data_IF_857284972663
#
_entry.id   IF_857284972663
#
_cell.length_a   1.000
_cell.length_b   1.000
_cell.length_c   1.000
_cell.angle_alpha   90.00
_cell.angle_beta   90.00
_cell.angle_gamma   90.00
#
_symmetry.space_group_name_H-M   'P 1'
#
loop_
_entity.id
_entity.type
_entity.pdbx_description
1 polymer ?
#
# COMPACT_ATOMS: atom_id res chain seq x y z
N UNK A 1 40.30 5.59 9.21
CA UNK A 1 38.94 5.97 8.59
C UNK A 1 38.36 7.69 8.14
N UNK A 2 38.60 7.76 6.92
CA UNK A 2 38.58 9.27 7.37
C UNK A 2 36.41 9.35 7.43
N UNK A 3 36.79 10.62 8.22
CA UNK A 3 35.38 10.73 8.75
C UNK A 3 34.29 10.76 7.76
N UNK A 4 34.44 11.26 6.43
CA UNK A 4 33.39 10.64 4.99
C UNK A 4 33.38 9.28 5.08
N UNK A 5 34.42 8.39 4.77
CA UNK A 5 34.27 6.95 5.40
C UNK A 5 33.11 6.53 6.22
N UNK A 6 33.92 6.87 7.46
CA UNK A 6 32.35 6.52 8.86
C UNK A 6 31.51 6.80 8.39
N UNK A 7 30.89 7.50 7.74
CA UNK A 7 29.59 8.05 7.41
C UNK A 7 28.99 7.49 6.19
N UNK A 8 29.55 7.44 5.43
CA UNK A 8 29.54 6.28 4.27
C UNK A 8 29.20 4.63 4.88
N UNK A 9 30.25 4.18 5.24
CA UNK A 9 30.17 2.87 6.13
C UNK A 9 28.48 2.96 6.52
N UNK A 10 28.17 3.92 7.37
CA UNK A 10 27.09 3.64 8.62
C UNK A 10 25.91 3.49 7.39
N UNK A 11 25.55 4.28 6.14
CA UNK A 11 24.88 4.38 5.27
C UNK A 11 25.03 2.61 4.51
N UNK A 12 26.14 2.05 4.54
CA UNK A 12 26.06 1.23 3.77
C UNK A 12 25.85 -0.02 4.62
N UNK A 13 25.40 -0.10 6.05
CA UNK A 13 25.23 -0.89 6.67
C UNK A 13 23.91 -1.43 7.25
N UNK A 14 23.55 -1.40 5.84
CA UNK A 14 21.83 -1.38 5.55
C UNK A 14 20.71 -0.45 6.03
N UNK A 15 21.48 0.31 5.66
CA UNK A 15 20.38 1.91 6.42
C UNK A 15 19.87 2.76 5.05
N UNK A 16 21.11 2.96 4.37
CA UNK A 16 20.69 3.56 3.04
C UNK A 16 21.74 3.09 1.91
N UNK A 17 21.67 1.99 2.13
CA UNK A 17 22.86 1.21 0.89
C UNK A 17 23.17 1.74 -0.88
N UNK A 18 21.60 2.15 -1.53
CA UNK A 18 21.35 2.99 -2.52
C UNK A 18 22.76 3.87 -2.55
N UNK A 19 21.79 4.96 -1.26
CA UNK A 19 22.57 6.23 -0.94
C UNK A 19 24.34 6.09 -1.10
N UNK A 20 24.74 5.36 -0.35
CA UNK A 20 25.98 5.36 0.37
C UNK A 20 26.73 4.66 -0.96
N UNK A 21 26.30 4.12 -1.75
CA UNK A 21 26.99 3.21 -2.80
C UNK A 21 26.96 4.14 -4.05
N UNK A 22 25.83 5.24 -4.23
CA UNK A 22 25.66 6.62 -5.17
C UNK A 22 27.38 7.83 -4.70
N UNK A 23 27.30 8.19 -3.49
CA UNK A 23 28.16 8.25 -2.80
C UNK A 23 29.71 7.98 -3.15
N UNK A 24 30.02 6.92 -2.64
CA UNK A 24 31.61 6.16 -3.23
C UNK A 24 31.92 6.40 -4.60
N UNK A 25 30.95 6.33 -5.26
CA UNK A 25 31.16 5.80 -6.96
C UNK A 25 31.40 7.27 -7.14
N UNK A 26 30.44 9.16 -6.39
CA UNK A 26 30.90 10.03 -6.87
C UNK A 26 32.35 10.08 -6.21
N UNK A 27 32.81 9.79 -5.08
CA UNK A 27 34.26 10.08 -4.77
C UNK A 27 35.42 9.42 -5.17
N UNK A 28 34.73 8.73 -6.19
CA UNK A 28 36.21 7.32 -6.77
C UNK A 28 35.86 8.10 -8.63
N UNK A 29 34.87 9.00 -8.96
CA UNK A 29 34.98 9.42 -10.70
C UNK A 29 34.86 10.64 -10.55
N UNK A 30 34.98 11.45 -9.14
CA UNK A 30 34.22 13.22 -9.47
C UNK A 30 35.16 13.72 -8.23
N UNK A 31 35.17 14.82 -8.19
CA UNK A 31 35.35 15.78 -7.54
C UNK A 31 34.11 17.17 -6.85
N UNK A 32 33.86 17.27 -5.73
CA UNK A 32 33.24 18.58 -5.99
C UNK A 32 33.67 19.96 -6.71
N UNK A 33 33.00 20.21 -7.09
CA UNK A 33 33.12 21.58 -8.14
C UNK A 33 32.08 22.34 -8.24
N UNK A 34 31.44 22.50 -7.60
CA UNK A 34 30.00 23.51 -7.45
C UNK A 34 30.18 24.15 -6.42
N UNK A 35 30.33 23.07 -5.11
CA UNK A 35 30.45 24.03 -3.68
C UNK A 35 31.71 23.25 -2.74
N UNK A 36 32.10 24.52 -1.75
CA UNK A 36 33.22 24.58 -1.24
C UNK A 36 32.81 24.68 0.23
N UNK A 37 33.16 24.05 1.37
CA UNK A 37 33.36 24.90 2.69
C UNK A 37 34.76 25.41 3.31
N UNK A 38 34.31 26.15 3.67
CA UNK A 38 35.80 27.14 4.04
C UNK A 38 36.13 26.59 5.07
N UNK A 39 36.65 27.76 6.27
CA UNK A 39 37.07 27.02 7.64
C UNK A 39 36.42 27.28 8.86
N UNK A 40 35.31 27.92 8.45
CA UNK A 40 34.36 28.25 9.40
C UNK A 40 33.15 27.61 9.18
N UNK A 41 33.27 26.11 8.36
CA UNK A 41 32.02 25.20 7.84
C UNK A 41 31.44 25.93 6.71
N UNK A 42 31.34 27.47 6.75
CA UNK A 42 30.58 27.86 5.69
C UNK A 42 30.72 27.15 4.27
N UNK A 43 29.28 26.80 3.63
CA UNK A 43 28.96 26.57 1.88
C UNK A 43 29.22 27.84 0.92
N UNK A 44 30.38 27.65 0.40
CA UNK A 44 30.04 29.01 -0.98
C UNK A 44 29.46 28.08 -2.15
N UNK A 45 28.59 28.37 -2.59
CA UNK A 45 28.48 27.57 -4.08
C UNK A 45 28.59 28.85 -5.21
N UNK A 46 30.01 28.00 -5.97
CA UNK A 46 30.33 28.98 -7.05
C UNK A 46 29.29 28.75 -8.54
N UNK A 47 28.53 28.14 -8.76
CA UNK A 47 27.53 28.94 -9.70
C UNK A 47 27.13 30.38 -9.74
N UNK A 48 26.33 30.42 -8.23
CA UNK A 48 25.35 31.95 -7.76
C UNK A 48 26.65 32.72 -6.71
N UNK A 49 27.56 32.63 -7.08
CA UNK A 49 28.49 33.21 -6.34
C UNK A 49 28.41 33.90 -5.14
N UNK A 50 27.61 32.96 -4.20
CA UNK A 50 27.21 33.18 -2.59
C UNK A 50 27.56 32.53 -1.78
N UNK A 51 27.87 32.58 -0.50
CA UNK A 51 27.71 31.96 0.52
C UNK A 51 26.40 30.92 0.75
N UNK A 52 26.06 30.14 1.40
CA UNK A 52 24.63 29.81 1.74
C UNK A 52 24.41 30.02 2.84
N UNK A 53 25.44 30.72 4.02
CA UNK A 53 24.78 31.49 5.28
C UNK A 53 25.42 33.03 5.40
N UNK A 54 24.83 33.54 5.55
CA UNK A 54 25.77 35.11 5.64
C UNK A 54 26.15 35.22 7.20
N UNK A 55 25.59 34.87 8.10
CA UNK A 55 25.91 34.78 9.52
C UNK A 55 25.58 33.14 10.14
N UNK A 56 26.80 32.34 9.83
CA UNK A 56 26.33 31.30 10.01
C UNK A 56 26.15 30.49 11.29
N UNK A 57 26.39 31.02 12.30
CA UNK A 57 25.77 30.65 13.68
C UNK A 57 24.53 31.45 14.36
N UNK A 58 24.29 32.65 13.31
CA UNK A 58 23.22 33.53 14.07
C UNK A 58 22.13 32.80 13.00
N UNK A 59 22.17 32.44 11.91
CA UNK A 59 20.95 31.49 10.76
C UNK A 59 20.81 30.09 11.15
N UNK A 60 22.04 29.08 11.90
CA UNK A 60 21.71 27.87 12.13
C UNK A 60 20.83 28.06 13.74
N UNK A 61 20.69 28.85 14.48
CA UNK A 61 20.40 28.96 15.77
C UNK A 61 19.06 29.62 15.40
N UNK A 62 18.90 30.45 14.03
CA UNK A 62 17.74 31.04 14.06
C UNK A 62 16.70 30.12 13.75
N UNK A 63 16.76 29.04 12.68
CA UNK A 63 16.12 27.51 12.38
C UNK A 63 16.29 26.71 13.34
N UNK A 64 17.44 26.14 14.26
CA UNK A 64 16.87 25.51 15.72
C UNK A 64 16.22 25.77 16.19
N UNK A 65 15.91 27.12 16.49
CA UNK A 65 14.88 27.68 17.47
C UNK A 65 13.67 27.46 17.04
N UNK A 66 12.84 27.92 15.73
CA UNK A 66 11.72 28.02 15.48
C UNK A 66 11.10 27.00 15.08
N UNK A 67 12.22 25.99 14.79
CA UNK A 67 11.78 24.17 14.57
C UNK A 67 11.55 23.50 15.96
N UNK A 68 12.52 23.96 16.90
CA UNK A 68 12.22 23.68 18.58
C UNK A 68 10.94 23.87 19.40
N UNK A 69 10.55 24.95 18.61
CA UNK A 69 9.53 25.64 19.27
C UNK A 69 7.86 25.02 18.37
N UNK A 70 8.22 25.16 17.15
CA UNK A 70 7.19 24.69 16.56
C UNK A 70 6.41 23.59 16.33
N UNK A 71 7.57 22.51 17.09
CA UNK A 71 7.22 20.78 17.04
C UNK A 71 7.59 20.34 18.32
N UNK A 72 6.62 20.76 19.47
CA UNK A 72 7.07 20.18 20.37
C UNK A 72 6.59 18.91 20.69
N UNK A 73 7.23 17.71 21.06
CA UNK A 73 6.95 16.45 21.36
C UNK A 73 6.52 15.82 20.15
N UNK A 74 6.93 16.25 19.04
CA UNK A 74 7.04 15.56 17.92
C UNK A 74 7.84 14.54 17.66
N UNK A 75 7.13 13.35 17.13
CA UNK A 75 8.48 12.23 17.11
C UNK A 75 9.56 12.06 15.90
N UNK A 76 9.06 12.84 14.94
CA UNK A 76 10.03 13.03 13.76
C UNK A 76 9.75 14.44 13.20
N UNK A 77 10.79 14.81 12.26
CA UNK A 77 10.67 15.91 11.51
C UNK A 77 11.04 16.06 10.09
N UNK A 78 10.78 16.72 9.14
CA UNK A 78 10.84 16.14 7.90
C UNK A 78 11.56 17.92 7.79
N UNK A 79 12.93 17.62 7.13
CA UNK A 79 13.86 19.00 6.45
C UNK A 79 14.46 18.93 5.07
N UNK A 80 14.35 19.64 3.99
CA UNK A 80 14.90 20.15 3.02
C UNK A 80 16.52 20.46 3.31
N UNK A 81 17.45 20.59 2.89
CA UNK A 81 18.55 20.57 2.87
C UNK A 81 19.02 19.89 3.58
N UNK A 82 20.42 19.32 3.54
CA UNK A 82 21.44 18.93 4.33
C UNK A 82 22.55 19.93 4.82
N UNK A 83 23.13 20.74 4.08
CA UNK A 83 23.77 22.28 4.19
C UNK A 83 25.06 21.45 5.01
N UNK A 84 25.57 22.08 5.94
CA UNK A 84 27.05 21.23 6.34
C UNK A 84 26.78 20.66 7.49
N UNK A 85 25.29 19.91 7.46
CA UNK A 85 25.02 18.73 8.91
C UNK A 85 25.04 19.63 10.37
N UNK A 86 25.11 20.86 10.61
CA UNK A 86 25.45 21.28 11.70
C UNK A 86 23.63 21.31 12.65
N UNK A 87 23.30 21.98 11.70
CA UNK A 87 21.35 22.14 12.18
C UNK A 87 21.41 20.72 12.76
N UNK A 88 21.26 19.81 11.81
CA UNK A 88 20.60 18.42 11.98
C UNK A 88 21.30 17.87 12.72
N UNK A 89 22.73 18.07 13.02
CA UNK A 89 22.89 16.97 13.91
C UNK A 89 22.78 17.94 15.66
N UNK A 90 22.29 18.82 15.05
CA UNK A 90 22.08 19.50 16.85
C UNK A 90 20.07 19.11 16.82
N UNK A 91 19.24 18.84 15.75
CA UNK A 91 18.12 19.04 15.58
C UNK A 91 18.27 17.37 16.02
N UNK A 92 19.02 16.41 15.55
CA UNK A 92 19.22 15.08 16.22
C UNK A 92 18.82 14.18 17.48
N UNK A 93 19.68 15.42 18.49
CA UNK A 93 19.47 15.34 19.96
C UNK A 93 17.81 15.63 20.20
N UNK A 94 16.83 16.32 19.74
CA UNK A 94 15.50 16.14 19.92
C UNK A 94 14.43 15.50 19.41
N UNK A 95 14.64 14.16 18.26
CA UNK A 95 13.51 14.06 17.57
C UNK A 95 13.96 12.40 17.67
N UNK A 96 13.13 11.39 17.98
CA UNK A 96 13.45 10.24 17.18
C UNK A 96 13.92 10.22 15.91
N UNK A 97 13.40 10.53 14.94
CA UNK A 97 13.41 10.72 13.29
C UNK A 97 13.49 11.52 12.96
N UNK A 98 14.61 11.78 11.98
CA UNK A 98 14.82 13.07 10.70
C UNK A 98 15.02 13.08 9.37
N UNK A 99 14.51 13.12 8.61
CA UNK A 99 14.00 12.95 7.51
C UNK A 99 14.50 14.40 6.61
N UNK A 100 15.76 14.15 5.82
CA UNK A 100 16.27 14.85 5.80
C UNK A 100 16.67 14.51 3.97
N UNK A 101 16.02 15.59 3.38
CA UNK A 101 16.08 15.88 1.87
C UNK A 101 16.89 16.77 1.05
N UNK A 102 17.83 15.86 0.32
CA UNK A 102 18.59 16.97 -0.67
C UNK A 102 18.90 16.21 -1.62
N UNK A 103 18.86 17.27 -2.38
CA UNK A 103 19.39 17.46 -4.11
C UNK A 103 20.80 17.36 -4.90
N UNK A 104 21.20 17.72 -4.16
CA UNK A 104 22.45 17.82 -4.42
C UNK A 104 23.89 17.00 -3.55
N UNK A 105 24.55 15.67 -4.62
CA UNK A 105 25.35 15.22 -4.38
C UNK A 105 26.41 15.70 -3.81
N UNK A 106 27.18 16.77 -4.13
CA UNK A 106 28.38 17.24 -3.22
C UNK A 106 27.83 18.16 -1.69
N UNK A 107 26.76 18.52 -1.60
CA UNK A 107 26.18 19.12 -0.26
C UNK A 107 26.34 17.78 0.67
N UNK A 108 25.82 16.25 0.36
CA UNK A 108 25.90 15.44 0.86
C UNK A 108 27.27 14.99 1.30
N UNK A 109 28.28 15.01 0.57
CA UNK A 109 29.94 15.07 0.25
C UNK A 109 30.48 16.06 1.50
N UNK A 110 30.37 17.40 1.47
CA UNK A 110 31.13 18.11 2.55
C UNK A 110 29.91 17.86 3.77
N UNK A 111 28.81 17.92 3.88
CA UNK A 111 28.38 17.54 5.04
C UNK A 111 28.77 16.24 6.14
N UNK A 112 28.83 15.36 5.10
CA UNK A 112 29.57 14.16 5.88
C UNK A 112 31.08 13.92 5.90
N UNK A 113 31.55 14.74 5.36
CA UNK A 113 33.02 15.01 5.35
C UNK A 113 32.95 16.14 7.10
N UNK A 114 32.23 16.67 7.33
CA UNK A 114 32.55 17.93 8.20
C UNK A 114 31.81 17.36 9.34
N UNK A 115 31.13 16.73 9.41
CA UNK A 115 30.38 16.22 10.62
C UNK A 115 29.75 14.85 10.62
N UNK A 116 30.51 14.03 12.00
CA UNK A 116 30.37 12.75 12.12
C UNK A 116 28.76 12.54 12.56
N UNK A 117 28.22 11.99 11.89
CA UNK A 117 26.66 11.66 11.78
C UNK A 117 26.13 9.91 11.70
N UNK A 118 27.16 8.85 11.78
CA UNK A 118 27.38 7.90 11.32
C UNK A 118 26.61 6.52 12.63
N UNK A 119 26.66 7.35 13.91
CA UNK A 119 25.66 6.68 15.03
C UNK A 119 24.43 7.14 14.59
N UNK A 120 23.89 8.06 14.29
CA UNK A 120 22.80 8.46 14.04
C UNK A 120 22.00 7.92 12.99
N UNK A 121 22.93 7.49 11.93
CA UNK A 121 22.22 7.22 10.72
C UNK A 121 22.26 5.61 10.99
N UNK A 122 23.44 5.19 11.52
CA UNK A 122 23.12 3.33 12.13
C UNK A 122 21.61 3.29 12.41
N UNK A 123 21.72 3.62 13.23
CA UNK A 123 19.85 3.70 14.34
C UNK A 123 19.14 4.04 13.44
N UNK A 124 18.84 4.51 12.36
CA UNK A 124 18.00 5.75 11.96
C UNK A 124 17.08 6.54 12.34
N UNK A 125 18.40 6.79 13.13
CA UNK A 125 17.61 8.44 13.91
C UNK A 125 17.58 9.44 12.67
N UNK A 126 18.92 9.27 11.92
CA UNK A 126 19.23 10.51 10.79
C UNK A 126 18.19 9.50 9.40
N UNK A 127 17.38 9.86 8.70
CA UNK A 127 17.37 8.92 7.08
C UNK A 127 17.80 10.18 6.14
N UNK A 128 18.60 10.06 4.80
CA UNK A 128 18.47 10.81 4.33
C UNK A 128 17.83 10.01 2.90
N UNK A 129 17.29 11.51 2.47
CA UNK A 129 16.75 11.17 1.30
C UNK A 129 17.23 11.92 -0.07
N UNK A 130 17.51 11.30 -1.72
CA UNK A 130 18.15 11.61 -2.15
C UNK A 130 16.79 12.16 -2.93
N UNK A 131 16.86 13.57 -3.49
CA UNK A 131 15.88 13.88 -4.10
C UNK A 131 15.59 13.48 -5.72
N UNK A 132 16.68 13.46 -6.14
CA UNK A 132 16.68 13.14 -7.41
C UNK A 132 17.34 11.36 -7.72
N UNK A 133 16.76 10.68 -6.90
CA UNK A 133 17.05 9.64 -6.93
C UNK A 133 15.33 8.97 -7.28
N UNK A 134 14.88 7.55 -8.27
CA UNK A 134 13.65 7.39 -9.03
C UNK A 134 12.56 6.51 -8.23
N UNK A 135 13.07 5.85 -6.95
CA UNK A 135 13.00 5.42 -6.46
C UNK A 135 12.36 6.74 -5.24
N UNK A 136 12.40 7.38 -5.08
CA UNK A 136 12.10 8.48 -3.97
C UNK A 136 10.56 8.54 -3.24
N UNK A 137 9.90 8.11 -4.20
CA UNK A 137 8.36 8.05 -3.33
C UNK A 137 8.44 7.45 -3.23
N UNK A 138 8.46 5.86 -3.33
CA UNK A 138 8.64 4.73 -2.87
C UNK A 138 9.08 4.85 -1.32
N UNK A 139 10.15 5.57 -1.52
CA UNK A 139 10.63 5.02 -0.10
C UNK A 139 10.45 6.21 1.12
N UNK A 140 9.99 6.80 0.33
CA UNK A 140 8.88 7.56 1.37
C UNK A 140 7.84 7.07 1.58
N UNK A 141 7.06 6.27 0.28
CA UNK A 141 5.83 5.46 1.42
C UNK A 141 6.00 4.59 1.87
N UNK A 142 7.04 4.11 1.80
CA UNK A 142 8.05 2.94 3.06
C UNK A 142 7.89 3.39 4.54
N UNK A 143 8.42 4.56 4.26
CA UNK A 143 8.79 5.10 5.64
C UNK A 143 6.98 5.92 6.50
N UNK A 144 6.70 6.41 5.51
CA UNK A 144 5.06 6.50 6.13
C UNK A 144 4.19 5.59 6.60
N UNK A 145 4.54 4.49 5.81
CA UNK A 145 3.88 3.17 6.56
C UNK A 145 4.10 2.80 7.40
N UNK A 146 4.72 3.23 7.83
CA UNK A 146 5.63 2.88 9.38
C UNK A 146 4.81 2.75 10.29
N UNK A 147 4.17 1.86 11.21
CA UNK A 147 2.91 2.39 12.25
C UNK A 147 3.45 3.61 13.31
N UNK A 148 4.96 3.45 13.55
CA UNK A 148 5.06 4.41 14.61
C UNK A 148 5.32 5.88 13.74
N UNK A 149 5.39 5.57 12.39
CA UNK A 149 5.29 7.24 11.63
C UNK A 149 4.14 7.93 11.16
N UNK A 150 3.16 6.93 10.78
CA UNK A 150 2.18 6.67 10.69
C UNK A 150 0.63 7.37 11.37
N UNK A 151 0.73 7.16 12.59
CA UNK A 151 0.79 7.54 13.79
C UNK A 151 0.15 9.28 13.99
N UNK A 152 1.24 9.70 13.38
CA UNK A 152 1.90 10.58 13.71
C UNK A 152 1.54 11.41 12.09
N UNK A 153 1.49 11.40 10.82
CA UNK A 153 1.22 12.05 9.98
C UNK A 153 0.56 13.18 9.87
N UNK A 154 -0.34 13.32 10.36
CA UNK A 154 -0.95 14.20 10.71
C UNK A 154 0.24 15.75 10.97
N UNK A 155 0.56 15.83 11.81
CA UNK A 155 1.89 16.42 12.19
C UNK A 155 3.05 16.69 10.95
N UNK A 156 2.76 16.17 9.85
CA UNK A 156 3.54 16.71 8.83
C UNK A 156 3.90 18.18 8.42
N UNK A 157 5.21 18.74 8.56
CA UNK A 157 5.79 20.08 7.97
C UNK A 157 7.30 20.02 7.28
N UNK A 158 7.04 20.22 6.47
CA UNK A 158 8.50 20.24 5.47
C UNK A 158 9.35 22.28 6.35
N UNK A 159 10.47 21.50 7.10
CA UNK A 159 11.08 22.31 7.56
C UNK A 159 12.17 22.44 6.27
N UNK A 160 12.74 24.19 6.36
CA UNK A 160 13.77 24.61 5.76
C UNK A 160 15.14 24.73 6.00
N UNK A 161 16.42 24.07 5.76
CA UNK A 161 17.09 24.49 6.83
C UNK A 161 18.17 25.71 6.47
N UNK A 162 17.82 27.04 5.39
CA UNK A 162 18.45 27.75 5.44
C UNK A 162 17.55 28.41 4.22
N UNK A 163 17.97 29.80 4.60
CA UNK A 163 17.27 30.61 3.30
C UNK A 163 17.89 30.67 2.07
N UNK A 164 19.13 30.19 1.56
CA UNK A 164 19.83 29.78 0.72
C UNK A 164 18.68 28.49 0.16
N UNK A 165 18.33 27.74 0.93
CA UNK A 165 17.50 26.44 -0.24
C UNK A 165 16.05 27.01 -0.71
N UNK A 166 15.75 28.10 0.45
CA UNK A 166 14.62 28.83 -0.14
C UNK A 166 14.41 29.65 -0.98
N UNK A 167 15.88 30.43 -1.76
CA UNK A 167 16.21 31.30 -2.70
C UNK A 167 16.64 30.31 -4.13
N UNK A 168 16.91 29.24 -3.96
CA UNK A 168 17.79 28.42 -4.94
C UNK A 168 17.02 27.17 -5.32
N UNK A 169 16.17 26.58 -4.49
CA UNK A 169 15.44 25.31 -4.83
C UNK A 169 13.97 25.51 -4.05
N UNK A 170 13.17 26.67 -4.24
CA UNK A 170 11.82 26.65 -4.22
C UNK A 170 11.11 26.06 -4.97
N UNK A 171 11.03 25.90 -5.94
CA UNK A 171 10.42 24.19 -7.02
C UNK A 171 10.66 23.17 -6.82
N UNK A 172 12.01 22.93 -5.97
CA UNK A 172 12.07 21.21 -5.93
C UNK A 172 11.49 21.13 -4.27
N UNK A 173 11.35 22.16 -4.07
CA UNK A 173 11.09 22.28 -2.29
C UNK A 173 9.41 21.73 -2.21
N UNK A 174 8.79 22.66 -3.47
CA UNK A 174 7.38 22.65 -3.68
C UNK A 174 6.83 21.33 -4.47
N UNK A 175 7.48 20.33 -5.04
CA UNK A 175 7.67 19.35 -5.82
C UNK A 175 7.18 18.23 -4.73
N UNK A 176 8.43 18.47 -4.02
CA UNK A 176 8.46 17.51 -2.76
C UNK A 176 7.91 17.41 -1.80
N UNK A 177 7.36 18.46 -1.56
CA UNK A 177 6.58 18.75 -0.21
C UNK A 177 4.87 18.13 -0.62
N UNK A 178 4.34 18.03 -2.13
CA UNK A 178 3.39 18.13 -2.38
C UNK A 178 3.89 16.32 -2.59
N UNK A 179 4.75 16.03 -2.72
CA UNK A 179 4.83 14.18 -2.88
C UNK A 179 4.60 13.86 -1.55
N UNK A 180 5.55 14.55 -0.38
CA UNK A 180 4.97 13.87 0.35
C UNK A 180 3.80 14.28 1.44
N UNK A 181 3.06 15.30 0.90
CA UNK A 181 1.58 15.37 1.13
C UNK A 181 1.25 14.06 0.53
N UNK A 182 1.29 13.91 -0.80
CA UNK A 182 0.21 13.26 -1.11
C UNK A 182 0.52 11.22 -0.20
N UNK A 183 1.80 11.09 -0.30
CA UNK A 183 2.32 10.08 0.15
C UNK A 183 1.45 10.15 1.60
N UNK A 184 1.55 10.56 2.36
CA UNK A 184 0.99 11.08 3.75
C UNK A 184 -0.77 10.40 3.90
N UNK A 185 -1.10 11.28 2.75
CA UNK A 185 -2.84 11.20 2.44
C UNK A 185 -3.09 9.71 2.06
N UNK A 186 -2.13 9.12 1.18
CA UNK A 186 -2.25 7.66 1.04
C UNK A 186 -2.38 6.43 2.32
N UNK A 187 -1.26 6.84 3.04
CA UNK A 187 -0.70 5.94 4.11
C UNK A 187 -2.35 6.36 5.26
N UNK A 188 -2.74 7.48 5.22
CA UNK A 188 -3.72 7.38 5.97
C UNK A 188 -4.81 7.12 5.54
N UNK A 189 -5.19 7.54 4.59
CA UNK A 189 -6.34 6.79 4.06
C UNK A 189 -6.10 4.95 4.47
N UNK A 190 -5.21 4.46 3.74
CA UNK A 190 -5.24 2.90 3.84
C UNK A 190 -5.53 2.39 5.51
N UNK A 191 -5.00 3.32 6.21
CA UNK A 191 -4.99 2.85 7.63
C UNK A 191 -6.19 2.62 8.11
N UNK A 192 -7.29 3.52 7.43
CA UNK A 192 -9.09 3.94 7.42
C UNK A 192 -8.71 4.03 9.44
N UNK A 193 -8.12 5.92 9.36
CA UNK A 193 -7.89 5.48 10.92
C UNK A 193 -9.64 6.34 11.81
N UNK A 194 -10.23 6.38 10.82
CA UNK A 194 -12.09 6.72 11.15
C UNK A 194 -12.35 5.07 11.84
N UNK A 195 -11.15 4.29 11.85
CA UNK A 195 -12.19 2.92 11.49
C UNK A 195 -13.39 2.68 11.34
N UNK A 196 -14.40 3.11 10.52
CA UNK A 196 -15.16 3.04 10.27
C UNK A 196 -16.01 1.66 9.38
N UNK A 197 -14.66 1.03 8.23
CA UNK A 197 -14.88 0.08 7.41
C UNK A 197 -14.86 -1.28 8.70
N UNK A 198 -13.51 -1.43 9.53
CA UNK A 198 -13.61 -2.49 10.33
C UNK A 198 -14.93 -2.36 11.84
N UNK A 199 -15.22 -1.52 11.75
CA UNK A 199 -16.88 -1.03 12.69
C UNK A 199 -17.66 -1.67 12.33
N UNK A 200 -17.77 -0.86 11.01
CA UNK A 200 -19.21 -1.84 10.33
C UNK A 200 -18.90 -3.17 10.05
N UNK A 201 -18.10 -3.84 9.38
CA UNK A 201 -18.10 -5.48 8.68
C UNK A 201 -17.91 -6.19 10.40
N UNK A 202 -17.13 -6.00 11.47
CA UNK A 202 -17.42 -6.23 12.90
C UNK A 202 -18.60 -6.81 12.90
N UNK A 203 -20.09 -5.25 12.85
CA UNK A 203 -21.19 -5.17 13.26
C UNK A 203 -21.76 -6.09 12.60
N UNK A 204 -21.28 -6.21 11.31
CA UNK A 204 -22.39 -7.17 9.99
C UNK A 204 -21.86 -8.81 10.44
N UNK A 205 -20.58 -8.89 11.23
CA UNK A 205 -20.29 -10.12 11.45
C UNK A 205 -21.17 -10.46 12.63
N UNK A 206 -21.37 -10.10 13.69
CA UNK A 206 -22.15 -10.08 14.43
C UNK A 206 -23.71 -10.61 14.26
N UNK A 207 -24.00 -9.72 13.08
CA UNK A 207 -26.08 -9.35 12.51
C UNK A 207 -25.70 -11.03 11.53
N UNK A 208 -24.41 -11.54 11.38
CA UNK A 208 -24.74 -13.08 10.11
C UNK A 208 -24.12 -14.20 11.20
N UNK A 209 -23.98 -14.38 12.73
CA UNK A 209 -23.64 -15.20 13.30
C UNK A 209 -24.63 -16.28 13.50
N UNK A 210 -25.66 -15.59 13.59
CA UNK A 210 -27.17 -17.03 13.88
C UNK A 210 -27.66 -17.68 12.50
N UNK A 211 -27.14 -16.70 11.15
CA UNK A 211 -27.37 -17.65 9.75
C UNK A 211 -25.95 -18.31 9.72
N UNK A 212 -25.08 -18.18 10.27
CA UNK A 212 -23.93 -19.06 9.90
C UNK A 212 -23.98 -20.03 10.81
N UNK A 213 -24.60 -19.99 11.92
CA UNK A 213 -24.27 -21.32 12.87
C UNK A 213 -25.57 -22.36 11.96
N UNK A 214 -26.40 -21.69 11.24
CA UNK A 214 -27.39 -22.66 10.03
C UNK A 214 -26.73 -23.25 8.89
N UNK A 215 -25.70 -22.31 8.80
CA UNK A 215 -25.07 -22.75 7.40
C UNK A 215 -24.07 -23.70 7.50
N UNK A 216 -23.86 -24.25 6.40
CA UNK A 216 -22.84 -25.71 6.14
C UNK A 216 -21.36 -24.75 7.07
N UNK A 217 -21.27 -25.97 7.61
CA UNK A 217 -19.71 -25.29 8.33
C UNK A 217 -18.61 -25.67 7.58
N UNK A 218 -17.57 -24.76 7.49
CA UNK A 218 -16.59 -24.53 6.77
C UNK A 218 -15.44 -25.68 6.50
N UNK A 219 -15.25 -26.73 7.87
CA UNK A 219 -14.99 -27.53 8.26
C UNK A 219 -15.46 -29.39 7.85
N UNK A 220 -16.84 -29.27 7.09
CA UNK A 220 -17.53 -29.84 6.73
C UNK A 220 -17.16 -30.07 5.22
N UNK A 221 -16.98 -29.00 4.54
CA UNK A 221 -16.82 -29.00 2.94
C UNK A 221 -15.25 -29.21 2.80
N UNK A 222 -14.70 -28.43 3.73
CA UNK A 222 -12.71 -29.24 3.98
C UNK A 222 -12.73 -30.45 3.90
N UNK A 223 -13.57 -31.83 4.95
CA UNK A 223 -13.48 -33.10 5.25
C UNK A 223 -13.85 -33.58 4.32
N UNK A 224 -14.79 -33.33 3.49
CA UNK A 224 -15.73 -33.81 2.09
C UNK A 224 -14.96 -34.10 1.05
N UNK A 225 -14.37 -32.56 0.59
CA UNK A 225 -14.22 -31.95 -0.57
C UNK A 225 -12.49 -31.81 -1.23
N UNK A 226 -11.51 -31.54 0.09
CA UNK A 226 -10.54 -31.49 -0.03
C UNK A 226 -9.63 -32.81 -0.88
N UNK A 227 -9.24 -32.44 -1.75
CA UNK A 227 -7.87 -33.18 -2.23
C UNK A 227 -8.85 -33.73 -3.17
N UNK A 228 -10.14 -34.02 -3.42
CA UNK A 228 -10.75 -34.47 -4.68
C UNK A 228 -11.07 -34.32 -5.84
N UNK A 229 -10.54 -33.26 -6.01
CA UNK A 229 -10.11 -32.24 -7.45
C UNK A 229 -9.14 -31.66 -8.17
N UNK A 230 -8.40 -31.66 -8.83
CA UNK A 230 -7.43 -31.35 -9.57
C UNK A 230 -7.24 -29.77 -9.79
N UNK A 231 -8.69 -29.81 -11.10
CA UNK A 231 -8.84 -28.68 -11.57
C UNK A 231 -9.52 -27.46 -11.58
N UNK A 232 -9.45 -26.05 -10.68
CA UNK A 232 -10.26 -25.45 -10.76
C UNK A 232 -10.23 -24.59 -11.69
N UNK A 233 -11.29 -23.48 -11.92
CA UNK A 233 -11.20 -22.08 -13.04
C UNK A 233 -11.78 -21.26 -12.03
N UNK A 234 -10.82 -19.99 -11.31
CA UNK A 234 -11.39 -18.97 -11.10
C UNK A 234 -12.02 -17.98 -11.76
N UNK A 235 -13.44 -17.78 -11.68
CA UNK A 235 -13.79 -17.11 -12.87
C UNK A 235 -14.33 -15.36 -11.99
N UNK A 236 -13.50 -14.24 -12.84
CA UNK A 236 -13.57 -13.19 -12.61
C UNK A 236 -14.69 -12.20 -13.42
N UNK A 237 -15.13 -10.89 -12.97
CA UNK A 237 -16.24 -9.81 -14.22
C UNK A 237 -15.22 -9.00 -14.86
N UNK A 238 -14.04 -9.28 -15.20
CA UNK A 238 -12.80 -8.39 -15.92
C UNK A 238 -12.87 -8.30 -17.24
N UNK A 239 -12.85 -7.40 -18.10
CA UNK A 239 -13.50 -7.26 -19.28
C UNK A 239 -13.03 -8.17 -20.13
N UNK A 240 -11.37 -9.19 -20.00
CA UNK A 240 -10.91 -10.15 -20.54
C UNK A 240 -11.75 -11.25 -20.50
N UNK A 241 -13.48 -11.26 -19.33
CA UNK A 241 -13.99 -12.63 -19.90
C UNK A 241 -14.67 -13.12 -20.74
N UNK A 242 -15.36 -12.19 -21.65
CA UNK A 242 -15.98 -12.10 -22.27
C UNK A 242 -15.42 -13.20 -23.24
N UNK A 243 -14.00 -13.00 -23.60
CA UNK A 243 -13.48 -14.01 -24.43
C UNK A 243 -13.04 -15.57 -24.44
N UNK A 244 -13.51 -15.55 -23.23
CA UNK A 244 -13.31 -16.74 -22.33
C UNK A 244 -14.49 -17.73 -21.98
N UNK A 245 -15.85 -16.59 -22.12
CA UNK A 245 -17.19 -17.61 -22.08
C UNK A 245 -17.60 -18.71 -22.74
N UNK A 246 -17.47 -18.86 -24.68
CA UNK A 246 -17.36 -20.33 -25.05
C UNK A 246 -16.64 -21.45 -24.76
N UNK A 247 -15.02 -21.09 -24.15
CA UNK A 247 -14.26 -22.33 -23.99
C UNK A 247 -14.73 -23.13 -22.48
N UNK A 248 -15.04 -21.99 -21.59
CA UNK A 248 -15.55 -22.49 -20.15
C UNK A 248 -16.31 -23.20 -20.22
N UNK A 249 -17.90 -22.91 -21.36
CA UNK A 249 -18.66 -23.80 -21.52
C UNK A 249 -18.93 -25.25 -21.99
N UNK A 250 -17.83 -24.51 -22.51
CA UNK A 250 -17.32 -26.32 -24.05
C UNK A 250 -16.60 -27.24 -22.72
N UNK A 251 -15.98 -26.56 -21.71
CA UNK A 251 -15.07 -28.14 -20.24
C UNK A 251 -15.66 -27.64 -19.02
N UNK A 252 -16.77 -26.83 -19.02
CA UNK A 252 -17.63 -26.76 -17.28
C UNK A 252 -17.50 -28.18 -16.79
N UNK A 253 -17.92 -29.10 -17.66
CA UNK A 253 -17.47 -30.66 -16.62
C UNK A 253 -16.18 -31.14 -16.67
N UNK A 254 -14.88 -30.40 -16.82
CA UNK A 254 -13.77 -31.02 -16.67
C UNK A 254 -12.72 -30.25 -15.65
N UNK A 255 -13.49 -29.34 -15.19
CA UNK A 255 -12.97 -28.37 -14.03
C UNK A 255 -13.95 -27.64 -12.95
N UNK A 256 -13.88 -27.87 -11.44
CA UNK A 256 -14.82 -26.78 -10.50
C UNK A 256 -14.39 -25.39 -10.96
N UNK A 257 -15.60 -24.54 -11.00
CA UNK A 257 -15.47 -23.38 -11.34
C UNK A 257 -16.20 -22.68 -10.20
N UNK A 258 -15.17 -21.74 -9.70
CA UNK A 258 -15.20 -21.03 -8.72
C UNK A 258 -15.85 -19.29 -9.33
N UNK A 259 -16.85 -18.86 -8.97
CA UNK A 259 -17.13 -17.28 -9.47
C UNK A 259 -16.88 -16.72 -8.45
N UNK A 260 -16.51 -15.26 -8.59
CA UNK A 260 -17.05 -14.33 -8.04
C UNK A 260 -18.38 -13.44 -8.62
N UNK A 261 -18.69 -13.27 -6.98
CA UNK A 261 -20.73 -12.76 -7.28
C UNK A 261 -20.37 -11.80 -8.63
N UNK A 262 -19.45 -10.79 -8.79
CA UNK A 262 -19.63 -9.98 -10.01
C UNK A 262 -19.64 -10.45 -11.36
N UNK A 263 -19.15 -12.05 -11.52
CA UNK A 263 -19.40 -12.79 -13.04
C UNK A 263 -21.03 -13.87 -12.93
N UNK A 264 -21.59 -13.79 -11.87
CA UNK A 264 -22.22 -14.58 -11.58
C UNK A 264 -23.58 -14.45 -13.39
N UNK A 265 -23.60 -12.98 -13.08
CA UNK A 265 -24.94 -13.16 -13.94
C UNK A 265 -24.18 -13.08 -15.94
N UNK A 266 -22.93 -12.73 -16.12
CA UNK A 266 -22.70 -13.26 -17.20
C UNK A 266 -22.38 -14.92 -17.21
N UNK A 267 -22.26 -15.61 -16.50
CA UNK A 267 -22.09 -16.81 -16.40
C UNK A 267 -23.39 -17.62 -16.86
N UNK A 268 -24.39 -16.62 -15.93
CA UNK A 268 -25.99 -17.38 -15.94
C UNK A 268 -26.25 -17.55 -17.62
N UNK A 269 -25.89 -16.35 -18.18
CA UNK A 269 -26.31 -15.59 -19.73
C UNK A 269 -26.07 -16.62 -20.87
N UNK A 270 -24.63 -17.01 -20.23
CA UNK A 270 -24.63 -18.58 -21.12
C UNK A 270 -24.63 -19.77 -21.15
N UNK A 271 -25.56 -19.97 -19.76
CA UNK A 271 -26.00 -21.43 -19.36
C UNK A 271 -25.00 -22.34 -18.79
N UNK A 272 -23.76 -21.51 -17.78
CA UNK A 272 -22.55 -21.90 -17.55
C UNK A 272 -23.21 -22.18 -15.97
N UNK A 273 -22.85 -22.86 -15.13
CA UNK A 273 -23.28 -23.45 -13.42
C UNK A 273 -22.00 -23.13 -12.81
N UNK A 274 -22.06 -22.48 -11.96
CA UNK A 274 -20.49 -22.32 -10.90
C UNK A 274 -20.70 -23.67 -9.77
N UNK A 275 -19.65 -24.24 -9.51
CA UNK A 275 -20.09 -25.26 -8.94
C UNK A 275 -19.90 -24.29 -6.79
N UNK A 276 -19.16 -23.20 -7.11
CA UNK A 276 -18.89 -22.22 -5.91
C UNK A 276 -19.20 -20.92 -6.56
N UNK A 277 -20.13 -19.76 -5.74
CA UNK A 277 -19.87 -18.44 -5.61
C UNK A 277 -19.82 -18.13 -4.53
N UNK A 278 -18.87 -17.02 -4.79
CA UNK A 278 -17.91 -16.32 -3.51
C UNK A 278 -18.65 -14.90 -3.27
N UNK A 279 -18.77 -14.33 -2.51
CA UNK A 279 -19.14 -12.88 -1.99
C UNK A 279 -18.42 -12.64 -0.81
N UNK A 280 -18.09 -11.51 -0.38
CA UNK A 280 -17.37 -10.93 0.21
C UNK A 280 -17.59 -9.48 0.75
N UNK A 281 -18.26 -8.22 -0.05
CA UNK A 281 -18.82 -7.44 0.02
C UNK A 281 -19.62 -7.11 1.26
N UNK A 282 -19.27 -5.48 1.85
CA UNK A 282 -19.90 -4.99 2.60
C UNK A 282 -20.80 -4.43 2.71
N UNK A 283 -21.45 -4.68 1.68
CA UNK A 283 -22.70 -3.88 0.75
C UNK A 283 -23.91 -4.38 0.05
N UNK A 284 -24.93 -4.05 -0.06
CA UNK A 284 -25.67 -5.03 -0.51
C UNK A 284 -25.79 -4.61 -1.73
N UNK A 285 -25.33 -3.88 -2.40
CA UNK A 285 -25.76 -3.39 -3.94
C UNK A 285 -25.21 -5.02 -4.95
N UNK A 286 -24.44 -6.21 -4.10
CA UNK A 286 -24.42 -7.77 -4.68
C UNK A 286 -25.43 -7.84 -4.66
N UNK A 287 -26.15 -8.05 -3.88
CA UNK A 287 -27.75 -8.57 -4.21
C UNK A 287 -28.37 -8.57 -5.82
N UNK A 288 -27.85 -7.65 -6.75
CA UNK A 288 -28.02 -7.17 -7.62
C UNK A 288 -27.71 -8.66 -8.63
N UNK A 289 -26.58 -9.59 -8.25
CA UNK A 289 -25.98 -10.65 -9.25
C UNK A 289 -26.91 -12.06 -8.55
N UNK A 290 -27.53 -12.17 -7.07
CA UNK A 290 -27.96 -13.40 -6.48
C UNK A 290 -29.58 -13.57 -7.28
N UNK A 291 -30.24 -12.65 -8.45
CA UNK A 291 -31.69 -12.37 -8.62
C UNK A 291 -31.92 -13.99 -9.01
N UNK A 292 -31.39 -14.82 -9.54
CA UNK A 292 -31.72 -16.12 -10.22
C UNK A 292 -31.48 -17.04 -8.84
N UNK A 293 -32.46 -17.23 -8.08
CA UNK A 293 -31.74 -18.57 -7.23
C UNK A 293 -32.31 -19.71 -7.98
N UNK A 294 -33.07 -20.22 -8.84
CA UNK A 294 -33.05 -21.64 -9.16
C UNK A 294 -31.70 -22.01 -9.64
N UNK A 295 -30.75 -21.07 -10.14
CA UNK A 295 -29.36 -21.31 -10.55
C UNK A 295 -28.42 -21.77 -9.64
N UNK A 296 -28.59 -21.30 -8.53
CA UNK A 296 -27.55 -21.64 -7.44
C UNK A 296 -27.92 -22.75 -6.56
N UNK A 297 -28.98 -23.55 -6.96
CA UNK A 297 -29.30 -24.93 -6.24
C UNK A 297 -28.77 -25.95 -6.16
N UNK A 298 -27.76 -25.80 -7.32
CA UNK A 298 -26.69 -26.61 -8.02
C UNK A 298 -24.93 -25.53 -7.46
N UNK A 299 -24.96 -24.74 -6.54
CA UNK A 299 -23.79 -23.92 -6.33
C UNK A 299 -23.70 -24.12 -4.75
N UNK A 300 -22.49 -23.99 -4.46
CA UNK A 300 -22.57 -23.96 -2.68
C UNK A 300 -21.67 -22.27 -2.80
N UNK A 301 -22.84 -21.77 -2.07
CA UNK A 301 -22.56 -20.03 -1.71
C UNK A 301 -21.71 -19.78 -0.85
N UNK A 302 -20.11 -19.21 -1.39
CA UNK A 302 -19.55 -18.87 0.40
C UNK A 302 -18.92 -17.45 0.51
N UNK A 303 -19.64 -17.02 1.45
CA UNK A 303 -19.78 -15.93 2.27
C UNK A 303 -18.89 -15.81 3.11
N UNK A 304 -18.06 -14.42 2.63
CA UNK A 304 -17.15 -14.29 3.73
C UNK A 304 -18.09 -13.53 5.29
N UNK A 305 -17.41 -13.81 6.32
CA UNK A 305 -18.14 -13.72 8.24
C UNK A 305 -19.02 -12.12 7.55
N UNK A 306 -18.16 -11.18 7.35
CA UNK A 306 -18.66 -9.69 6.82
C UNK A 306 -19.72 -9.41 6.02
N UNK A 307 -19.52 -10.23 4.75
CA UNK A 307 -21.04 -10.08 3.95
C UNK A 307 -21.83 -9.40 4.24
N UNK A 308 -22.56 -8.21 3.68
CA UNK A 308 -23.54 -7.88 4.30
C UNK A 308 -24.90 -8.23 4.76
N UNK A 309 -25.60 -8.37 5.67
CA UNK A 309 -26.49 -8.85 6.18
C UNK A 309 -27.92 -9.38 5.14
N UNK A 310 -28.07 -8.34 3.87
CA UNK A 310 -29.13 -8.99 3.70
C UNK A 310 -29.19 -9.26 2.34
N UNK A 311 -27.65 -9.77 1.83
CA UNK A 311 -27.68 -10.92 0.99
C UNK A 311 -27.41 -12.08 2.21
N UNK A 312 -26.69 -12.61 3.04
CA UNK A 312 -26.65 -13.59 3.69
C UNK A 312 -28.10 -13.86 4.27
N UNK A 313 -29.28 -13.11 4.89
CA UNK A 313 -30.67 -13.31 4.49
C UNK A 313 -31.40 -13.73 3.83
N UNK A 314 -31.33 -13.69 2.79
CA UNK A 314 -31.65 -13.58 1.60
C UNK A 314 -30.90 -14.89 0.65
N UNK A 315 -30.17 -15.33 0.95
CA UNK A 315 -29.53 -16.50 0.93
C UNK A 315 -29.97 -17.71 1.82
N UNK A 316 -29.98 -17.68 2.95
CA UNK A 316 -30.11 -18.89 4.13
C UNK A 316 -30.68 -19.29 3.92
N UNK A 317 -31.90 -19.70 2.60
CA UNK A 317 -32.59 -21.10 2.31
C UNK A 317 -31.58 -21.75 0.92
N UNK A 318 -30.51 -21.57 0.78
CA UNK A 318 -29.61 -22.04 -0.19
C UNK A 318 -28.54 -22.65 0.77
N UNK A 319 -27.63 -23.59 -0.51
CA UNK A 319 -26.39 -24.35 0.17
C UNK A 319 -25.56 -22.83 0.20
N UNK A 320 -25.58 -22.39 1.38
CA UNK A 320 -24.75 -21.73 2.21
C UNK A 320 -23.65 -22.02 3.28
N UNK A 321 -22.25 -21.33 2.76
CA UNK A 321 -21.33 -21.57 4.04
C UNK A 321 -20.42 -20.14 4.41
N UNK A 322 -20.57 -19.59 5.67
CA UNK A 322 -20.30 -18.59 6.24
C UNK A 322 -18.79 -18.70 6.60
N UNK A 323 -17.47 -18.04 5.83
CA UNK A 323 -16.58 -18.56 6.41
C UNK A 323 -15.93 -17.58 7.01
N UNK A 324 -15.19 -17.09 8.47
CA UNK A 324 -14.38 -16.86 9.33
C UNK A 324 -12.67 -15.96 8.64
N UNK A 325 -12.70 -14.72 8.55
CA UNK A 325 -11.05 -13.99 8.03
C UNK A 325 -10.23 -14.94 9.37
N UNK A 326 -9.03 -15.07 8.59
CA UNK A 326 -7.93 -15.70 9.06
C UNK A 326 -7.32 -14.05 9.86
N UNK A 327 -8.11 -13.83 11.18
CA UNK A 327 -7.52 -12.90 11.98
C UNK A 327 -7.81 -12.69 13.41
N UNK A 328 -6.87 -12.52 14.40
CA UNK A 328 -7.29 -12.49 15.80
C UNK A 328 -8.22 -12.12 16.04
N UNK A 329 -9.00 -11.33 15.55
CA UNK A 329 -10.11 -10.43 15.79
C UNK A 329 -11.39 -11.91 15.75
N UNK A 330 -11.21 -12.71 14.89
CA UNK A 330 -12.37 -13.41 14.34
C UNK A 330 -12.11 -14.87 15.55
N UNK A 331 -10.73 -14.96 15.20
CA UNK A 331 -10.32 -16.23 16.50
C UNK A 331 -11.00 -16.02 17.60
N UNK A 332 -11.00 -15.03 17.99
CA UNK A 332 -11.28 -15.59 19.60
C UNK A 332 -12.70 -15.43 19.89
N UNK A 333 -13.27 -15.89 19.17
CA UNK A 333 -14.96 -16.66 18.98
C UNK A 333 -14.64 -18.07 19.24
N UNK A 334 -14.04 -18.36 18.65
CA UNK A 334 -13.63 -20.47 19.50
C UNK A 334 -14.13 -20.72 17.82
N UNK A 335 -15.19 -20.40 17.18
CA UNK A 335 -15.84 -20.75 16.25
C UNK A 335 -15.53 -22.24 14.76
N UNK A 336 -14.64 -22.98 15.50
CA UNK A 336 -13.68 -23.70 14.73
C UNK A 336 -14.09 -24.40 13.85
N UNK A 337 -15.51 -24.73 13.67
CA UNK A 337 -16.59 -25.63 12.99
C UNK A 337 -16.70 -24.97 11.74
N UNK A 338 -16.32 -23.44 11.55
CA UNK A 338 -16.55 -22.42 10.36
C UNK A 338 -15.38 -21.77 9.86
N UNK A 339 -14.28 -22.13 10.43
CA UNK A 339 -12.88 -22.28 9.92
C UNK A 339 -12.37 -20.80 9.62
N UNK A 340 -11.14 -20.89 9.26
CA UNK A 340 -10.30 -19.55 9.32
C UNK A 340 -9.91 -19.58 7.79
N UNK A 341 -10.06 -18.59 6.83
CA UNK A 341 -9.48 -18.27 5.68
C UNK A 341 -8.66 -17.03 5.71
N UNK A 342 -7.63 -16.84 4.76
CA UNK A 342 -7.27 -15.40 4.45
C UNK A 342 -8.05 -15.28 2.90
N UNK A 343 -8.97 -14.30 3.68
CA UNK A 343 -10.60 -14.11 1.97
C UNK A 343 -9.88 -12.71 1.35
N UNK A 344 -8.85 -11.87 1.46
CA UNK A 344 -8.07 -11.18 1.07
C UNK A 344 -9.13 -9.66 0.90
N UNK A 345 -8.87 -8.87 0.12
CA UNK A 345 -9.90 -7.28 -0.20
C UNK A 345 -10.91 -7.49 -1.36
N UNK A 346 -10.96 -8.31 -2.20
CA UNK A 346 -11.90 -8.59 -3.39
C UNK A 346 -12.20 -9.77 -3.75
N UNK A 347 -13.75 -10.38 -3.74
CA UNK A 347 -13.92 -11.31 -4.32
C UNK A 347 -13.45 -12.87 -5.37
N UNK A 348 -12.61 -12.29 -6.19
CA UNK A 348 -11.57 -13.22 -7.07
C UNK A 348 -10.83 -13.65 -5.36
N UNK A 349 -10.00 -13.28 -5.14
CA UNK A 349 -8.80 -13.57 -4.14
C UNK A 349 -9.65 -14.92 -2.79
N UNK A 350 -10.82 -14.39 -2.50
CA UNK A 350 -11.51 -15.48 -1.59
C UNK A 350 -12.24 -16.64 -2.75
N UNK A 351 -12.23 -16.78 -3.58
CA UNK A 351 -12.17 -17.91 -4.69
C UNK A 351 -11.35 -18.08 -5.48
N UNK A 352 -10.36 -17.56 -5.16
CA UNK A 352 -8.35 -18.05 -5.06
C UNK A 352 -8.02 -18.83 -4.27
N UNK A 353 -8.03 -18.32 -2.75
CA UNK A 353 -8.01 -18.87 -1.30
C UNK A 353 -8.68 -19.87 -1.01
N UNK A 354 -10.16 -20.07 -1.43
CA UNK A 354 -10.81 -21.09 -1.08
C UNK A 354 -10.26 -22.42 -2.19
N UNK A 355 -10.08 -22.11 -3.05
CA UNK A 355 -9.97 -23.37 -3.74
C UNK A 355 -8.14 -24.16 -3.44
N UNK A 356 -7.30 -23.27 -2.98
CA UNK A 356 -6.11 -23.59 -2.46
C UNK A 356 -6.70 -24.40 -1.02
N UNK A 357 -7.42 -23.96 -0.07
CA UNK A 357 -7.78 -24.46 0.64
C UNK A 357 -8.93 -25.73 0.62
N UNK A 358 -9.30 -26.20 -0.47
CA UNK A 358 -9.71 -27.23 -0.99
C UNK A 358 -8.86 -28.41 -1.62
N UNK A 359 -7.27 -27.69 -1.55
CA UNK A 359 -6.15 -28.79 -2.22
C UNK A 359 -5.99 -29.04 -3.54
N UNK A 360 -6.55 -28.01 -4.29
CA UNK A 360 -6.90 -27.83 -6.12
C UNK A 360 -5.18 -27.87 -5.95
N UNK A 361 -5.23 -28.66 -7.24
CA UNK A 361 -3.32 -28.16 -7.92
C UNK A 361 -2.88 -27.10 -8.90
N UNK A 362 -4.14 -27.05 -9.81
CA UNK A 362 -4.24 -26.44 -11.07
C UNK A 362 -5.54 -25.10 -10.78
N UNK A 363 -4.65 -23.97 -10.81
CA UNK A 363 -6.21 -22.90 -10.21
C UNK A 363 -5.98 -22.49 -11.53
N UNK A 364 -6.91 -22.15 -12.75
CA UNK A 364 -6.55 -21.06 -13.50
C UNK A 364 -7.59 -20.19 -13.05
N UNK A 365 -6.79 -19.01 -13.37
CA UNK A 365 -8.09 -17.48 -13.14
C UNK A 365 -7.94 -16.61 -14.89
N UNK A 366 -9.37 -16.54 -15.16
CA UNK A 366 -9.66 -16.12 -16.10
C UNK A 366 -10.92 -14.31 -15.77
N UNK A 367 -10.71 -13.52 -16.32
CA UNK A 367 -11.35 -12.49 -16.36
C UNK A 367 -10.99 -11.65 -15.09
N UNK A 368 -9.56 -12.19 -14.54
CA UNK A 368 -8.75 -11.27 -13.73
C UNK A 368 -7.77 -10.11 -14.36
N UNK A 369 -8.36 -9.22 -14.13
CA UNK A 369 -7.90 -7.85 -15.20
C UNK A 369 -6.70 -6.89 -14.79
N UNK A 370 -7.86 -6.73 -13.43
CA UNK A 370 -7.49 -5.50 -12.50
C UNK A 370 -7.22 -3.92 -13.35
N UNK A 371 -7.38 -4.36 -14.63
CA UNK A 371 -6.81 -3.30 -15.40
C UNK A 371 -8.19 -2.95 -16.21
N UNK A 372 -8.74 -1.25 -17.04
CA UNK A 372 -9.58 -1.41 -18.03
C UNK A 372 -8.77 -1.85 -19.27
N UNK A 373 -9.86 -2.39 -20.18
CA UNK A 373 -9.57 -2.66 -22.05
C UNK A 373 -9.45 -1.53 -22.23
N UNK A 374 -8.88 -1.32 -23.70
CA UNK A 374 -8.27 -0.43 -24.81
C UNK A 374 -9.60 0.59 -24.56
N UNK A 375 -10.80 0.20 -24.66
CA UNK A 375 -12.26 0.96 -24.66
C UNK A 375 -12.55 1.70 -23.29
N UNK A 376 -11.99 1.10 -22.45
CA UNK A 376 -11.82 2.21 -21.02
C UNK A 376 -13.06 1.42 -20.09
N UNK A 377 -13.57 0.03 -20.62
CA UNK A 377 -14.50 -1.05 -19.63
C UNK A 377 -13.63 -1.44 -18.52
N UNK A 378 -13.98 -1.58 -17.34
CA UNK A 378 -13.75 -2.14 -16.27
C UNK A 378 -14.18 -3.23 -15.84
N UNK A 379 -15.38 -3.69 -16.53
CA UNK A 379 -16.41 -4.93 -16.43
C UNK A 379 -16.39 -5.40 -17.61
N UNK A 380 -16.37 -6.66 -17.61
CA UNK A 380 -17.24 -7.77 -19.46
C UNK A 380 -18.39 -7.11 -19.63
N UNK A 381 -18.79 -7.50 -20.76
CA UNK A 381 -20.23 -7.52 -21.52
C UNK A 381 -21.15 -8.20 -20.47
N UNK A 382 -22.00 -7.49 -19.78
CA UNK A 382 -23.68 -8.35 -19.21
C UNK A 382 -23.00 -8.45 -17.96
N UNK A 383 -22.36 -7.39 -17.34
CA UNK A 383 -22.17 -7.18 -15.84
C UNK A 383 -23.18 -6.66 -15.33
N UNK A 384 -24.23 -6.72 -14.39
CA UNK A 384 -25.34 -5.92 -13.83
C UNK A 384 -25.20 -4.33 -13.59
N UNK A 385 -23.97 -3.94 -13.59
CA UNK A 385 -23.80 -2.55 -13.23
C UNK A 385 -23.06 -2.11 -14.27
N UNK A 386 -23.46 -2.56 -15.74
CA UNK A 386 -23.12 -1.66 -16.81
C UNK A 386 -20.95 -2.07 -16.99
N UNK A 387 -20.72 -2.33 -18.60
CA UNK A 387 -19.22 -2.11 -18.57
C UNK A 387 -17.99 -1.41 -18.11
N UNK A 388 -18.77 0.22 -17.88
CA UNK A 388 -18.04 1.42 -17.22
C UNK A 388 -18.87 1.05 -15.83
N UNK A 389 -18.38 1.01 -14.88
CA UNK A 389 -18.70 1.11 -13.39
C UNK A 389 -18.69 2.52 -12.73
N UNK A 390 -19.90 3.28 -12.92
CA UNK A 390 -19.69 5.11 -12.40
C UNK A 390 -19.17 5.17 -11.31
N UNK A 391 -19.17 4.12 -10.24
CA UNK A 391 -18.08 4.47 -9.15
C UNK A 391 -16.42 4.48 -9.77
N UNK A 392 -15.69 4.54 -10.99
CA UNK A 392 -14.46 4.24 -11.24
C UNK A 392 -13.93 5.19 -12.38
N UNK A 393 -15.37 6.22 -12.12
CA UNK A 393 -15.07 7.36 -13.52
C UNK A 393 -14.05 8.58 -13.32
N UNK A 394 -14.37 8.82 -11.87
CA UNK A 394 -13.80 9.92 -11.30
C UNK A 394 -12.05 9.53 -10.94
N UNK A 395 -11.68 7.77 -11.10
CA UNK A 395 -10.34 7.71 -10.27
C UNK A 395 -9.16 8.13 -11.35
N UNK A 396 -8.19 8.74 -11.08
CA UNK A 396 -6.85 9.29 -12.09
C UNK A 396 -6.22 8.05 -12.68
N UNK A 397 -6.52 7.50 -13.86
CA UNK A 397 -5.97 6.62 -14.78
C UNK A 397 -4.56 6.38 -15.44
N UNK A 398 -3.70 5.61 -14.97
CA UNK A 398 -2.44 5.27 -15.42
C UNK A 398 -2.47 3.96 -16.39
N UNK A 399 -1.85 4.82 -17.55
CA UNK A 399 -1.71 3.91 -18.73
C UNK A 399 -0.51 2.76 -18.86
N UNK A 400 -0.91 1.55 -18.30
CA UNK A 400 0.41 0.45 -18.28
C UNK A 400 0.91 0.53 -19.60
N UNK A 401 2.41 0.74 -19.48
CA UNK A 401 2.83 0.61 -20.66
C UNK A 401 2.88 -0.64 -21.47
#
# INVERSE_FOLDING_TARGET
>A
MNLLEKNIQALLSGVNEPLGNKLLNFIQNKTCSRFNIDENLNIYDKTHNVFMYENLEEEINFFYQSILEKTPRYPFICIYGIGNALLIKNLAKHYKHLFVFESEIELFILALSTIDLSEELKVYKIVLFDCVAKDLEIQIAMIFDQQSILEYLSLYEMFISSHYYLKYYETSILSLNELCIKSASVAIRNADITCFLPLLTHGQFLQNIPSMLESIPFQRILSQRKNKFENAIVVSAGPSLAKQLPLLKAYQDKAVIFCADGALSMLEKEGIIPDYVTNLDFTDLAMKFFQNKENLKQSIIALECATHPNIVRSLNAENCMIVLRNKALYQRFNLNDFGYIDTGTHVSHFSYTLALALGFKNIIMIGQDLAFDEEGNSHSKGFDFGEKFSGEENIDKLKVP
#
